data_IF_537897378707
#
_entry.id   IF_537897378707
#
_cell.length_a   1.000
_cell.length_b   1.000
_cell.length_c   1.000
_cell.angle_alpha   90.00
_cell.angle_beta   90.00
_cell.angle_gamma   90.00
#
_symmetry.space_group_name_H-M   'P 1'
#
loop_
_entity.id
_entity.type
_entity.pdbx_description
1 polymer ?
#
# COMPACT_ATOMS: atom_id res chain seq x y z
N UNK A 1 43.87 46.14 -1.67
CA UNK A 1 42.89 45.86 -1.37
C UNK A 1 42.40 44.38 -1.86
N UNK A 2 42.86 43.23 -1.51
CA UNK A 2 42.01 41.93 -2.80
C UNK A 2 40.95 41.66 -1.95
N UNK A 3 39.71 41.82 -1.61
CA UNK A 3 38.44 40.84 -1.31
C UNK A 3 38.80 39.57 -1.43
N UNK A 4 38.99 38.78 -0.28
CA UNK A 4 39.16 37.12 -0.45
C UNK A 4 37.44 36.86 -0.41
N UNK A 5 37.21 36.34 -1.77
CA UNK A 5 36.08 35.52 -2.37
C UNK A 5 36.05 34.34 -1.59
N UNK A 6 35.25 33.95 -0.42
CA UNK A 6 34.80 32.31 0.17
C UNK A 6 34.49 31.77 -0.72
N UNK A 7 34.55 30.29 -0.85
CA UNK A 7 34.68 29.29 -1.90
C UNK A 7 32.67 29.39 -1.06
N UNK A 8 31.82 29.92 -2.38
CA UNK A 8 30.07 29.52 -2.16
C UNK A 8 30.48 27.63 -1.80
N UNK A 9 29.79 27.62 -0.61
CA UNK A 9 29.25 26.14 0.01
C UNK A 9 28.27 25.53 -0.89
N UNK A 10 29.08 24.49 -1.66
CA UNK A 10 28.87 23.27 -2.90
C UNK A 10 27.14 23.06 -2.44
N UNK A 11 26.53 23.45 -3.07
CA UNK A 11 25.05 22.96 -3.07
C UNK A 11 24.83 21.51 -2.83
N UNK A 12 24.16 20.98 -1.93
CA UNK A 12 23.89 19.94 -1.52
C UNK A 12 23.38 19.11 -2.82
N UNK A 13 23.74 18.28 -3.24
CA UNK A 13 23.41 17.64 -4.82
C UNK A 13 22.11 16.70 -4.15
N UNK A 14 21.46 16.81 -5.13
CA UNK A 14 19.86 16.35 -5.07
C UNK A 14 20.01 14.66 -4.65
N UNK A 15 19.32 14.49 -3.76
CA UNK A 15 19.77 12.50 -3.15
C UNK A 15 19.14 11.69 -4.83
N UNK A 16 20.44 11.53 -5.46
CA UNK A 16 20.18 10.83 -6.49
C UNK A 16 19.73 9.33 -5.66
N UNK A 17 18.35 8.86 -5.90
CA UNK A 17 18.19 8.05 -5.59
C UNK A 17 18.08 7.02 -5.96
N UNK A 18 19.28 5.78 -5.37
CA UNK A 18 19.74 4.91 -5.84
C UNK A 18 18.49 4.02 -6.45
N UNK A 19 17.03 4.41 -5.98
CA UNK A 19 16.14 3.54 -6.39
C UNK A 19 15.63 4.15 -8.12
N UNK A 20 16.32 5.43 -8.25
CA UNK A 20 16.18 5.79 -9.73
C UNK A 20 17.30 4.99 -10.68
N UNK A 21 18.58 4.71 -9.70
CA UNK A 21 19.79 4.25 -10.40
C UNK A 21 19.01 2.33 -10.90
N UNK A 22 18.63 2.15 -9.66
CA UNK A 22 17.97 0.58 -9.51
C UNK A 22 16.55 0.40 -10.58
N UNK A 23 15.93 1.43 -10.59
CA UNK A 23 14.82 1.38 -12.09
C UNK A 23 15.79 1.70 -13.32
N UNK A 24 16.83 2.77 -13.76
CA UNK A 24 17.09 2.39 -14.94
C UNK A 24 18.46 1.30 -15.16
N UNK A 25 18.91 0.80 -14.28
CA UNK A 25 19.95 -0.34 -14.19
C UNK A 25 19.84 -1.49 -13.47
N UNK A 26 18.67 -1.67 -13.36
CA UNK A 26 18.38 -2.92 -12.59
C UNK A 26 18.89 -4.60 -13.39
N UNK A 27 19.83 -4.91 -12.92
CA UNK A 27 19.60 -6.89 -13.39
C UNK A 27 18.58 -7.35 -12.50
N UNK A 28 18.20 -8.01 -13.17
CA UNK A 28 17.02 -9.23 -13.12
C UNK A 28 17.25 -9.49 -11.50
N UNK A 29 18.62 -9.79 -11.11
CA UNK A 29 18.43 -10.57 -9.34
C UNK A 29 19.12 -9.34 -8.62
N UNK A 30 18.94 -8.60 -8.98
CA UNK A 30 18.76 -7.22 -8.02
C UNK A 30 17.42 -6.95 -7.60
N UNK A 31 16.27 -6.97 -8.33
CA UNK A 31 15.04 -6.55 -8.19
C UNK A 31 14.21 -7.55 -7.21
N UNK A 32 14.29 -8.88 -6.62
CA UNK A 32 13.86 -9.56 -5.76
C UNK A 32 14.12 -9.22 -4.21
N UNK A 33 15.44 -8.74 -4.17
CA UNK A 33 16.03 -8.63 -3.08
C UNK A 33 15.49 -6.47 -2.58
N UNK A 34 15.78 -6.14 -3.52
CA UNK A 34 15.30 -4.36 -3.66
C UNK A 34 13.76 -4.71 -3.17
N UNK A 35 12.71 -5.20 -3.98
CA UNK A 35 11.35 -5.42 -4.01
C UNK A 35 11.00 -5.62 -2.06
N UNK A 36 11.88 -6.88 -1.81
CA UNK A 36 11.62 -7.32 -0.01
C UNK A 36 11.90 -6.57 1.20
N UNK A 37 12.78 -5.97 0.68
CA UNK A 37 13.71 -4.56 1.39
C UNK A 37 12.39 -3.53 2.24
N UNK A 38 11.59 -3.59 1.21
CA UNK A 38 10.37 -2.36 1.25
C UNK A 38 9.46 -2.96 2.64
N UNK A 39 9.45 -4.85 2.56
CA UNK A 39 8.61 -5.43 3.28
C UNK A 39 9.33 -5.85 4.67
N UNK A 40 10.69 -4.83 5.36
CA UNK A 40 11.18 -5.21 6.00
C UNK A 40 11.40 -3.59 6.95
N UNK A 41 10.16 -3.93 8.78
CA UNK A 41 9.91 -2.43 8.70
C UNK A 41 11.10 -2.05 9.82
N UNK A 42 12.27 -2.65 9.99
CA UNK A 42 13.20 -2.27 11.63
C UNK A 42 14.28 -3.20 11.09
N UNK A 43 15.44 -2.88 11.41
CA UNK A 43 16.88 -4.16 11.93
C UNK A 43 16.26 -5.08 13.29
N UNK A 44 17.16 -6.09 13.14
CA UNK A 44 16.98 -7.14 13.70
C UNK A 44 15.75 -7.76 14.58
N UNK A 45 14.84 -7.49 13.61
CA UNK A 45 12.88 -8.36 13.64
C UNK A 45 13.34 -9.50 13.07
N UNK A 46 11.86 -9.77 13.02
CA UNK A 46 11.64 -11.33 12.77
C UNK A 46 11.38 -11.46 11.20
N UNK A 47 11.15 -9.98 10.69
CA UNK A 47 11.42 -9.65 9.17
C UNK A 47 12.64 -9.73 8.69
N UNK A 48 13.85 -9.07 9.19
CA UNK A 48 14.68 -9.08 8.79
C UNK A 48 15.53 -10.16 8.62
N UNK A 49 15.20 -11.09 9.56
CA UNK A 49 16.11 -12.44 10.02
C UNK A 49 16.01 -13.09 8.87
N UNK A 50 14.48 -12.92 8.27
CA UNK A 50 13.29 -14.03 7.54
C UNK A 50 14.40 -13.38 5.90
N UNK A 51 14.34 -11.74 5.89
CA UNK A 51 14.62 -11.51 4.67
C UNK A 51 16.02 -11.91 4.36
N UNK A 52 16.78 -12.14 5.46
CA UNK A 52 18.57 -12.50 5.45
C UNK A 52 18.13 -13.57 4.89
N UNK A 53 17.34 -14.60 5.68
CA UNK A 53 17.52 -15.83 5.34
C UNK A 53 17.07 -16.04 3.43
N UNK A 54 16.82 -14.97 3.25
CA UNK A 54 16.09 -15.40 1.53
C UNK A 54 17.31 -14.78 0.81
N UNK A 55 17.91 -13.78 0.93
CA UNK A 55 18.38 -12.70 0.28
C UNK A 55 19.91 -12.77 0.78
N UNK A 56 20.54 -13.75 1.93
CA UNK A 56 22.16 -13.47 1.61
C UNK A 56 22.37 -14.51 0.52
N UNK A 57 23.14 -13.83 -0.46
CA UNK A 57 24.42 -14.42 -1.28
C UNK A 57 25.72 -13.81 -0.32
N UNK A 58 26.38 -15.01 0.11
CA UNK A 58 27.62 -14.40 1.11
C UNK A 58 28.95 -13.59 0.57
N UNK A 59 28.66 -13.15 -0.70
CA UNK A 59 29.83 -12.98 -0.99
C UNK A 59 29.47 -11.22 -1.88
N UNK A 60 28.28 -10.80 -2.02
CA UNK A 60 28.13 -9.13 -2.19
C UNK A 60 28.02 -8.13 -1.22
N UNK A 61 27.99 -8.13 -0.10
CA UNK A 61 27.13 -7.31 0.54
C UNK A 61 26.19 -6.03 0.49
N UNK A 62 25.76 -6.61 -1.53
CA UNK A 62 25.00 -5.59 -1.91
C UNK A 62 23.33 -6.12 -1.53
N UNK A 63 23.17 -6.83 -1.35
CA UNK A 63 21.64 -7.40 -0.57
C UNK A 63 21.45 -5.87 0.79
N UNK A 64 22.53 -6.35 1.26
CA UNK A 64 22.01 -5.87 3.40
C UNK A 64 22.31 -3.90 2.70
N UNK A 65 22.87 -3.38 1.65
CA UNK A 65 23.35 -2.20 0.97
C UNK A 65 22.01 -1.78 0.66
N UNK A 66 21.09 -2.98 0.20
CA UNK A 66 19.84 -2.55 -0.92
C UNK A 66 18.86 -2.42 0.53
N UNK A 67 19.20 -2.85 1.65
CA UNK A 67 18.26 -2.77 2.71
C UNK A 67 18.30 -1.41 3.04
N UNK A 68 19.19 -1.17 3.69
CA UNK A 68 20.08 0.00 4.57
C UNK A 68 19.37 1.23 3.72
N UNK A 69 19.37 1.06 1.88
CA UNK A 69 18.74 2.40 1.26
C UNK A 69 17.01 2.47 0.95
N UNK A 70 16.69 1.12 1.33
CA UNK A 70 15.05 1.47 1.62
C UNK A 70 14.82 1.62 2.63
N UNK A 71 15.26 1.58 3.67
CA UNK A 71 15.29 2.44 5.04
C UNK A 71 15.07 3.62 5.27
N UNK A 72 16.15 4.44 4.42
CA UNK A 72 16.90 5.57 4.06
C UNK A 72 15.80 6.43 3.70
N UNK A 73 14.79 5.91 3.03
CA UNK A 73 13.62 6.50 2.13
C UNK A 73 12.88 7.38 3.14
N UNK A 74 12.50 8.29 2.79
CA UNK A 74 11.56 9.03 3.60
C UNK A 74 10.07 8.42 3.43
N UNK A 75 9.49 8.49 4.89
CA UNK A 75 7.97 7.48 4.35
C UNK A 75 7.08 7.98 3.54
N UNK A 76 6.60 9.15 2.75
CA UNK A 76 6.18 9.59 1.42
C UNK A 76 6.74 9.03 0.42
N UNK A 77 7.83 8.40 0.50
CA UNK A 77 8.47 7.79 -0.70
C UNK A 77 8.57 6.13 -0.85
N UNK A 78 8.44 5.44 0.57
CA UNK A 78 8.80 4.16 0.38
C UNK A 78 7.39 3.45 -0.25
N UNK A 79 6.19 3.97 -0.40
CA UNK A 79 5.26 3.39 -0.91
C UNK A 79 5.10 3.14 -2.68
N UNK A 80 5.57 4.67 -3.38
CA UNK A 80 5.54 4.64 -4.52
C UNK A 80 6.85 4.16 -5.13
N UNK A 81 7.99 4.01 -4.24
CA UNK A 81 9.38 2.67 -4.69
C UNK A 81 9.02 1.69 -4.96
N UNK A 82 8.18 0.91 -3.83
CA UNK A 82 7.56 -0.11 -3.79
C UNK A 82 7.14 -0.46 -4.81
N UNK A 83 5.75 0.09 -5.26
CA UNK A 83 4.79 0.19 -6.46
C UNK A 83 5.98 0.24 -7.59
N UNK A 84 6.81 0.84 -7.97
CA UNK A 84 7.42 0.75 -9.28
C UNK A 84 8.70 -0.41 -9.54
N UNK A 85 9.33 -0.82 -8.02
CA UNK A 85 10.05 -1.93 -8.32
C UNK A 85 9.00 -3.44 -8.51
N UNK A 86 7.53 -3.23 -7.78
CA UNK A 86 6.46 -4.38 -7.85
C UNK A 86 6.06 -4.48 -9.26
N UNK A 87 5.94 -3.13 -9.78
CA UNK A 87 6.14 -2.98 -11.43
C UNK A 87 6.98 -3.94 -12.51
N UNK A 88 8.04 -3.21 -11.99
CA UNK A 88 9.32 -4.20 -12.79
C UNK A 88 9.48 -5.59 -12.44
N UNK A 89 9.01 -6.59 -11.28
CA UNK A 89 8.86 -7.76 -11.25
C UNK A 89 7.52 -8.45 -11.48
N UNK A 90 6.31 -7.46 -12.25
CA UNK A 90 5.53 -8.07 -13.11
C UNK A 90 6.08 -8.55 -14.51
N UNK A 91 7.18 -8.34 -14.94
CA UNK A 91 7.75 -8.62 -16.24
C UNK A 91 8.78 -10.18 -16.29
N UNK A 92 8.77 -10.29 -14.98
CA UNK A 92 9.26 -11.63 -14.22
C UNK A 92 8.68 -12.91 -14.74
N UNK A 93 9.47 -14.21 -15.04
CA UNK A 93 8.93 -14.91 -15.44
C UNK A 93 7.89 -15.63 -14.39
N UNK A 94 6.88 -16.64 -14.44
CA UNK A 94 5.85 -17.02 -13.50
C UNK A 94 6.02 -17.63 -12.67
N UNK A 95 7.25 -18.40 -12.91
CA UNK A 95 8.26 -18.88 -11.31
C UNK A 95 8.87 -18.16 -10.45
N UNK A 96 9.44 -17.14 -10.88
CA UNK A 96 10.03 -15.96 -10.40
C UNK A 96 9.32 -15.28 -9.65
N UNK A 97 8.12 -15.19 -10.41
CA UNK A 97 6.89 -14.16 -9.78
C UNK A 97 6.03 -14.90 -8.45
N UNK A 98 6.10 -16.18 -8.61
CA UNK A 98 5.87 -17.24 -7.57
C UNK A 98 6.97 -17.27 -6.18
N UNK A 99 8.22 -17.13 -6.56
CA UNK A 99 8.75 -17.53 -5.40
C UNK A 99 9.13 -16.06 -5.18
N UNK A 100 9.05 -15.09 -5.32
CA UNK A 100 8.98 -13.77 -5.14
C UNK A 100 7.64 -13.45 -4.14
N UNK A 101 6.01 -14.42 -4.41
CA UNK A 101 4.91 -14.08 -3.88
C UNK A 101 5.97 -15.02 -2.51
N UNK A 102 5.89 -16.36 -2.56
CA UNK A 102 6.20 -16.86 -1.40
C UNK A 102 6.89 -16.31 -0.27
N UNK A 103 8.51 -15.60 -0.54
CA UNK A 103 9.48 -15.13 0.18
C UNK A 103 8.74 -14.29 0.99
N UNK A 104 7.88 -12.67 0.40
CA UNK A 104 6.96 -11.51 0.85
C UNK A 104 6.30 -12.11 1.75
N UNK A 105 5.34 -13.27 1.52
CA UNK A 105 4.59 -13.77 2.72
C UNK A 105 5.30 -14.02 3.47
N UNK A 106 6.60 -14.91 3.86
CA UNK A 106 7.25 -15.57 4.64
C UNK A 106 7.86 -14.13 5.71
N UNK A 107 8.26 -13.33 4.84
CA UNK A 107 8.93 -12.07 5.57
C UNK A 107 8.07 -11.47 6.37
N UNK A 108 6.78 -11.26 5.58
CA UNK A 108 5.48 -10.33 6.20
C UNK A 108 4.80 -11.46 7.56
N UNK A 109 5.18 -12.65 7.16
CA UNK A 109 4.51 -13.43 8.42
C UNK A 109 5.48 -13.84 9.42
N UNK A 110 6.54 -13.18 9.72
CA UNK A 110 7.49 -14.34 10.34
C UNK A 110 7.70 -13.87 11.94
N UNK A 111 6.40 -12.70 12.37
CA UNK A 111 6.70 -12.18 13.60
C UNK A 111 4.86 -13.09 14.14
N UNK A 112 4.39 -13.97 13.02
CA UNK A 112 2.90 -14.57 13.39
C UNK A 112 1.73 -13.11 13.13
N UNK A 113 1.76 -12.20 12.96
CA UNK A 113 1.00 -11.19 13.34
C UNK A 113 0.97 -10.52 11.63
N UNK A 114 0.01 -9.61 11.71
CA UNK A 114 -0.36 -8.73 10.14
C UNK A 114 -0.89 -7.80 10.54
N UNK A 115 -0.03 -6.18 10.69
CA UNK A 115 -0.78 -5.11 10.72
C UNK A 115 -1.56 -4.90 9.40
N UNK A 116 -2.33 -4.15 9.27
CA UNK A 116 -2.96 -3.45 8.06
C UNK A 116 -2.06 -2.82 7.12
N UNK A 117 -1.24 -1.87 7.44
CA UNK A 117 -0.07 -1.73 6.37
C UNK A 117 0.75 -3.20 5.77
N UNK A 118 0.74 -3.81 6.56
CA UNK A 118 1.14 -5.64 5.70
C UNK A 118 0.33 -5.60 4.90
N UNK A 119 -1.27 -5.87 5.42
CA UNK A 119 -2.41 -6.26 4.86
C UNK A 119 -2.64 -5.57 3.36
N UNK A 120 -2.34 -4.12 3.03
CA UNK A 120 -2.16 -3.98 1.96
C UNK A 120 -1.40 -3.99 1.03
N UNK A 121 0.03 -4.29 1.70
CA UNK A 121 1.58 -4.41 1.21
C UNK A 121 1.27 -6.08 0.13
N UNK A 122 0.60 -6.43 0.82
CA UNK A 122 0.49 -8.37 0.78
C UNK A 122 -0.47 -8.82 -0.27
N UNK A 123 -2.04 -7.63 -0.54
CA UNK A 123 -2.92 -7.54 -1.21
C UNK A 123 -2.40 -7.36 -2.76
N UNK A 124 -1.83 -5.70 -2.34
CA UNK A 124 -0.75 -5.37 -3.59
C UNK A 124 -0.27 -6.34 -4.52
N UNK A 125 1.09 -7.00 -3.90
CA UNK A 125 2.03 -7.82 -3.66
C UNK A 125 1.04 -9.13 -4.78
N UNK A 126 -0.03 -9.47 -4.14
CA UNK A 126 -0.58 -10.66 -4.79
C UNK A 126 -1.53 -10.34 -6.17
N UNK A 127 -1.80 -8.87 -6.10
CA UNK A 127 -2.31 -8.51 -6.79
C UNK A 127 -1.87 -8.26 -8.14
N UNK A 128 -0.35 -7.54 -8.34
CA UNK A 128 0.76 -7.53 -9.47
C UNK A 128 0.78 -8.47 -9.86
N UNK A 129 1.50 -9.59 -8.75
CA UNK A 129 2.18 -10.45 -9.62
C UNK A 129 1.51 -12.09 -9.77
N UNK A 130 0.23 -11.56 -9.38
CA UNK A 130 -0.72 -12.86 -9.68
C UNK A 130 -1.00 -12.31 -11.32
N UNK A 131 -1.08 -13.44 -11.81
CA UNK A 131 -1.04 -13.36 -13.74
C UNK A 131 -3.29 -13.05 -14.21
N UNK A 132 -3.24 -12.51 -13.47
CA UNK A 132 -4.94 -12.04 -13.97
C UNK A 132 -4.53 -10.31 -14.31
N UNK A 133 -3.76 -10.13 -15.61
CA UNK A 133 -4.86 -9.15 -15.98
C UNK A 133 -6.64 -10.11 -17.12
N UNK A 134 -6.70 -9.82 -16.13
CA UNK A 134 -8.45 -10.15 -16.76
C UNK A 134 -8.69 -8.87 -17.70
N UNK A 135 -8.60 -8.95 -18.86
CA UNK A 135 -8.10 -8.47 -20.42
C UNK A 135 -9.04 -7.05 -19.99
N UNK A 136 -8.92 -5.83 -19.56
CA UNK A 136 -9.61 -4.71 -19.79
C UNK A 136 -10.74 -4.66 -20.74
N UNK A 137 -10.69 -5.55 -21.46
CA UNK A 137 -11.87 -5.70 -22.74
C UNK A 137 -13.34 -6.22 -22.72
N UNK A 138 -13.68 -6.41 -21.34
CA UNK A 138 -14.52 -7.10 -21.15
C UNK A 138 -15.40 -6.43 -19.46
N UNK A 139 -16.29 -5.54 -19.51
CA UNK A 139 -17.44 -5.44 -18.21
C UNK A 139 -18.21 -6.36 -17.94
N UNK A 140 -17.71 -7.50 -17.29
CA UNK A 140 -18.16 -8.57 -16.68
C UNK A 140 -18.65 -8.14 -15.15
N UNK A 141 -18.21 -7.01 -15.00
CA UNK A 141 -18.50 -6.46 -13.34
C UNK A 141 -19.07 -5.50 -13.11
N UNK A 142 -20.46 -5.46 -12.94
CA UNK A 142 -21.63 -4.09 -12.99
C UNK A 142 -21.92 -4.19 -11.72
N UNK A 143 -21.66 -3.91 -10.42
CA UNK A 143 -22.29 -4.16 -9.42
C UNK A 143 -22.42 -2.51 -8.93
N UNK A 144 -23.45 -2.48 -8.15
CA UNK A 144 -23.88 -1.19 -7.35
C UNK A 144 -22.96 -0.87 -6.33
N UNK A 145 -23.14 0.47 -5.89
CA UNK A 145 -22.53 0.58 -4.42
C UNK A 145 -23.08 -0.20 -3.57
N UNK A 146 -25.24 -0.32 -3.14
CA UNK A 146 -25.88 -0.90 -2.83
C UNK A 146 -25.66 -2.59 -2.46
N UNK A 147 -24.73 -3.52 -3.72
CA UNK A 147 -24.65 -4.74 -3.41
C UNK A 147 -23.03 -4.66 -3.05
N UNK A 148 -22.26 -3.54 -3.13
CA UNK A 148 -20.85 -3.76 -2.63
C UNK A 148 -20.67 -2.91 -0.85
N UNK A 149 -22.00 -2.51 -0.30
CA UNK A 149 -22.16 -2.37 0.92
C UNK A 149 -21.58 -2.79 2.19
N UNK A 150 -21.80 -3.95 2.48
CA UNK A 150 -20.40 -4.90 3.38
C UNK A 150 -18.88 -5.08 2.85
N UNK A 151 -19.03 -4.55 1.97
CA UNK A 151 -17.24 -4.66 1.53
C UNK A 151 -17.00 -3.05 1.56
N UNK A 152 -18.09 -2.04 1.06
CA UNK A 152 -17.68 -0.63 1.71
C UNK A 152 -17.10 -0.36 3.12
N UNK A 153 -18.26 -1.08 3.89
CA UNK A 153 -17.94 -1.26 5.48
C UNK A 153 -17.21 -2.08 6.24
N UNK A 154 -16.55 -2.65 5.45
CA UNK A 154 -14.85 -3.65 6.07
C UNK A 154 -13.67 -2.54 5.69
N UNK A 155 -13.61 -2.11 4.30
CA UNK A 155 -12.49 -1.37 3.93
C UNK A 155 -12.35 0.24 4.70
N UNK A 156 -13.84 0.59 4.91
CA UNK A 156 -14.28 1.52 5.60
C UNK A 156 -13.50 1.53 7.08
N UNK A 157 -13.96 0.79 7.89
CA UNK A 157 -13.68 0.67 8.92
C UNK A 157 -11.92 0.21 9.51
N UNK A 158 -11.36 -0.13 8.77
CA UNK A 158 -9.71 -0.66 8.03
C UNK A 158 -9.13 0.80 8.10
N UNK A 159 -9.90 1.66 7.26
CA UNK A 159 -9.33 2.94 7.22
C UNK A 159 -9.48 3.79 8.23
N UNK A 160 -10.68 3.76 9.26
CA UNK A 160 -11.36 4.55 10.23
C UNK A 160 -9.94 4.26 11.36
N UNK A 161 -10.11 2.79 11.53
CA UNK A 161 -9.09 2.30 12.51
C UNK A 161 -7.60 3.01 12.66
N UNK A 162 -6.86 2.78 11.17
CA UNK A 162 -5.63 3.39 10.51
C UNK A 162 -5.63 5.09 11.19
N UNK A 163 -6.99 5.89 11.09
CA UNK A 163 -6.87 7.33 11.51
C UNK A 163 -6.75 7.26 13.15
N UNK A 164 -6.59 6.39 13.65
CA UNK A 164 -6.90 6.18 14.90
C UNK A 164 -8.45 6.55 15.60
N UNK A 165 -9.87 6.51 14.56
CA UNK A 165 -10.60 6.94 14.90
C UNK A 165 -11.79 5.76 15.49
N UNK A 166 -11.31 4.36 15.63
CA UNK A 166 -11.93 3.11 16.27
C UNK A 166 -12.10 3.00 17.53
N UNK A 167 -11.52 4.02 18.23
CA UNK A 167 -11.40 4.18 19.99
C UNK A 167 -12.68 4.63 20.65
N UNK A 168 -13.26 5.41 19.67
CA UNK A 168 -14.63 6.04 20.29
C UNK A 168 -16.04 4.81 20.66
N UNK A 169 -15.61 3.90 20.55
CA UNK A 169 -16.98 2.67 20.50
C UNK A 169 -17.74 2.42 21.70
N UNK A 170 -17.47 3.16 22.67
CA UNK A 170 -18.50 3.17 23.87
C UNK A 170 -19.85 3.85 23.16
N UNK A 171 -20.74 3.82 22.84
CA UNK A 171 -21.65 4.37 22.57
C UNK A 171 -22.81 3.53 21.38
N UNK A 172 -22.59 2.33 20.18
CA UNK A 172 -23.50 1.99 19.95
C UNK A 172 -23.91 2.56 18.86
N UNK A 173 -23.11 4.01 18.36
CA UNK A 173 -23.87 4.43 17.04
C UNK A 173 -22.53 3.99 15.84
N UNK A 174 -23.19 3.91 15.11
CA UNK A 174 -22.45 3.17 13.64
C UNK A 174 -20.98 4.19 13.70
N UNK A 175 -20.33 4.11 13.51
CA UNK A 175 -19.21 5.24 13.68
C UNK A 175 -19.27 6.30 12.48
N UNK A 176 -18.86 7.29 12.86
CA UNK A 176 -19.11 8.37 11.84
C UNK A 176 -18.94 8.53 10.59
N UNK A 177 -18.15 7.40 10.10
CA UNK A 177 -17.52 7.21 9.00
C UNK A 177 -18.36 6.72 8.29
N UNK A 178 -19.27 5.49 8.68
CA UNK A 178 -19.99 4.56 7.90
C UNK A 178 -21.26 5.37 7.57
N UNK A 179 -21.82 6.49 8.63
CA UNK A 179 -23.15 7.45 8.25
C UNK A 179 -22.52 8.82 7.29
N UNK A 180 -21.29 9.39 7.70
CA UNK A 180 -21.16 9.96 6.38
C UNK A 180 -20.75 9.19 5.25
N UNK A 181 -20.35 8.11 5.11
CA UNK A 181 -20.05 7.22 3.61
C UNK A 181 -21.07 7.22 3.13
N UNK A 182 -22.54 6.58 3.80
CA UNK A 182 -23.71 6.04 3.62
C UNK A 182 -24.30 7.12 2.60
N UNK A 183 -24.23 8.58 3.52
CA UNK A 183 -24.45 9.23 2.95
C UNK A 183 -23.72 10.44 1.59
N UNK A 184 -22.47 10.27 1.47
CA UNK A 184 -21.83 10.37 0.50
C UNK A 184 -22.09 10.04 -0.70
N UNK A 185 -22.37 8.27 -0.66
CA UNK A 185 -22.85 7.31 -1.45
C UNK A 185 -24.00 7.65 -2.43
N UNK A 186 -24.81 8.11 -1.09
CA UNK A 186 -26.77 7.65 -1.65
C UNK A 186 -27.14 7.03 -1.07
N UNK A 187 -26.55 5.77 -0.25
CA UNK A 187 -26.72 4.70 -0.13
C UNK A 187 -27.77 4.93 1.32
N UNK A 188 -29.28 3.62 1.90
CA UNK A 188 -29.58 4.09 3.00
C UNK A 188 -28.87 4.15 4.31
N UNK A 189 -28.02 2.57 4.47
CA UNK A 189 -27.15 2.59 5.65
C UNK A 189 -26.10 1.83 5.00
N UNK A 190 -24.91 1.61 5.70
CA UNK A 190 -23.83 0.80 5.53
C UNK A 190 -23.80 -0.25 6.87
N UNK A 191 -23.84 -1.55 6.72
CA UNK A 191 -24.25 -2.19 7.60
C UNK A 191 -23.00 -2.08 8.59
N UNK A 192 -22.93 -2.14 9.70
CA UNK A 192 -22.13 -2.72 10.82
C UNK A 192 -21.32 -3.01 10.77
N UNK A 193 -19.70 -3.20 10.73
CA UNK A 193 -18.75 -4.56 10.25
C UNK A 193 -18.48 -5.39 11.73
N UNK A 194 -19.16 -6.62 11.76
CA UNK A 194 -19.41 -7.71 12.33
C UNK A 194 -18.37 -7.95 13.13
N UNK A 195 -17.24 -7.89 13.20
CA UNK A 195 -16.24 -7.90 13.71
C UNK A 195 -14.86 -6.81 13.61
N UNK A 196 -13.87 -7.67 13.72
CA UNK A 196 -12.66 -6.76 13.72
C UNK A 196 -11.85 -7.24 12.47
N UNK A 197 -11.63 -6.32 11.49
CA UNK A 197 -11.59 -6.79 10.06
C UNK A 197 -10.50 -8.02 9.87
N UNK A 198 -10.35 -9.28 9.03
CA UNK A 198 -9.26 -9.85 9.25
C UNK A 198 -8.80 -10.05 7.28
N UNK A 199 -7.71 -10.63 7.52
CA UNK A 199 -7.19 -10.74 6.28
C UNK A 199 -8.16 -11.50 5.27
N UNK A 200 -9.06 -12.54 5.24
CA UNK A 200 -9.43 -12.84 4.10
C UNK A 200 -10.86 -11.87 4.07
N UNK A 201 -11.61 -11.21 5.26
CA UNK A 201 -12.35 -10.40 5.16
C UNK A 201 -12.29 -9.06 4.24
N UNK A 202 -11.12 -8.37 4.38
CA UNK A 202 -10.53 -7.26 3.91
C UNK A 202 -10.25 -7.56 1.95
N UNK A 203 -9.73 -9.07 1.68
CA UNK A 203 -9.63 -9.51 0.42
C UNK A 203 -10.44 -9.76 -0.41
N UNK A 204 -11.52 -10.45 0.40
CA UNK A 204 -12.98 -10.81 0.07
C UNK A 204 -13.68 -9.12 -0.51
N UNK A 205 -13.42 -8.17 0.54
CA UNK A 205 -14.38 -6.71 0.14
C UNK A 205 -13.53 -6.23 -0.96
N UNK A 206 -12.14 -6.10 -1.46
CA UNK A 206 -11.53 -5.33 -2.26
C UNK A 206 -11.69 -6.19 -3.61
N UNK A 207 -11.78 -7.77 -4.17
CA UNK A 207 -12.29 -8.56 -4.82
C UNK A 207 -13.83 -7.88 -5.47
N UNK A 208 -14.52 -7.71 -4.30
CA UNK A 208 -15.70 -7.04 -4.31
C UNK A 208 -15.96 -6.16 -4.86
N UNK A 209 -14.89 -4.89 -4.67
CA UNK A 209 -14.94 -3.73 -4.81
C UNK A 209 -14.33 -3.69 -6.04
N UNK A 210 -13.68 -4.24 -7.05
CA UNK A 210 -13.12 -4.21 -7.69
C UNK A 210 -14.02 -4.65 -9.11
N UNK A 211 -14.86 -5.69 -8.71
CA UNK A 211 -16.19 -5.62 -9.70
C UNK A 211 -17.31 -4.42 -9.38
N UNK A 212 -16.80 -3.72 -9.11
CA UNK A 212 -17.99 -2.39 -9.12
C UNK A 212 -17.86 -1.62 -10.49
N UNK A 213 -19.16 -1.31 -10.99
CA UNK A 213 -19.37 -0.32 -12.51
C UNK A 213 -18.10 0.59 -12.05
N UNK A 214 -17.10 1.12 -13.54
CA UNK A 214 -16.14 1.70 -13.55
C UNK A 214 -16.37 3.38 -13.49
N UNK A 215 -17.16 3.86 -13.50
CA UNK A 215 -18.24 5.25 -13.17
C UNK A 215 -17.95 5.50 -11.51
N UNK A 216 -18.17 4.39 -10.61
CA UNK A 216 -18.49 4.18 -9.35
C UNK A 216 -17.13 3.90 -8.17
N UNK A 217 -16.35 3.41 -8.77
CA UNK A 217 -14.93 3.55 -8.07
C UNK A 217 -14.41 4.67 -8.33
N UNK A 218 -14.27 5.87 -8.80
CA UNK A 218 -13.62 6.91 -8.07
C UNK A 218 -14.86 7.64 -7.38
N UNK A 219 -15.88 7.32 -7.75
CA UNK A 219 -16.83 7.97 -6.38
C UNK A 219 -16.53 7.34 -5.40
N UNK A 220 -16.52 6.68 -5.20
CA UNK A 220 -15.97 6.13 -3.54
C UNK A 220 -15.08 6.44 -3.53
N UNK A 221 -13.77 6.12 -4.32
CA UNK A 221 -12.42 6.51 -3.38
C UNK A 221 -12.86 8.20 -3.03
N UNK A 222 -13.34 8.92 -4.11
CA UNK A 222 -13.57 10.65 -3.26
C UNK A 222 -14.02 10.38 -1.90
N UNK A 223 -14.56 9.49 -1.99
CA UNK A 223 -16.06 9.65 -0.56
C UNK A 223 -14.82 9.42 0.37
N UNK A 224 -14.04 8.29 0.15
CA UNK A 224 -13.07 7.65 1.50
C UNK A 224 -11.78 8.91 1.69
N UNK A 225 -11.33 9.40 0.44
CA UNK A 225 -10.39 10.61 0.84
C UNK A 225 -10.65 11.92 1.20
N UNK A 226 -11.82 11.89 1.00
CA UNK A 226 -12.71 13.33 1.64
C UNK A 226 -12.52 13.25 3.12
N UNK A 227 -13.01 12.06 3.45
CA UNK A 227 -13.28 11.32 4.94
C UNK A 227 -11.82 11.68 5.88
N UNK A 228 -10.82 10.74 4.94
CA UNK A 228 -9.73 10.62 5.21
C UNK A 228 -9.17 12.28 5.61
N UNK A 229 -9.34 13.23 4.74
CA UNK A 229 -8.43 14.75 4.95
C UNK A 229 -9.41 15.52 5.41
N UNK A 230 -10.66 15.21 5.62
CA UNK A 230 -11.56 15.95 6.25
C UNK A 230 -12.15 15.76 7.69
N UNK A 231 -10.74 15.29 8.15
CA UNK A 231 -11.25 14.91 10.09
C UNK A 231 -11.41 16.14 10.53
N UNK A 232 -11.74 16.47 12.20
CA UNK A 232 -12.11 17.25 12.97
C UNK A 232 -10.91 17.81 13.35
N UNK A 233 -9.40 17.87 13.27
CA UNK A 233 -8.76 18.51 13.08
C UNK A 233 -8.27 19.80 12.32
N UNK A 234 -8.71 19.34 11.03
CA UNK A 234 -8.39 19.87 9.26
C UNK A 234 -7.47 21.18 9.32
N UNK A 235 -6.17 20.08 9.53
CA UNK A 235 -4.75 20.62 9.43
C UNK A 235 -3.65 19.37 10.19
N UNK A 236 -3.84 18.52 10.24
CA UNK A 236 -2.69 17.53 10.46
C UNK A 236 -3.16 16.74 9.06
N UNK A 237 -2.48 16.46 8.15
CA UNK A 237 -2.42 15.49 7.32
C UNK A 237 -2.86 14.01 7.67
N UNK A 238 -3.39 13.72 6.99
CA UNK A 238 -3.40 12.24 7.13
C UNK A 238 -2.33 11.08 7.50
N UNK A 239 -2.56 10.28 8.16
CA UNK A 239 -1.07 9.51 8.44
C UNK A 239 -1.04 8.97 6.93
N UNK A 240 0.61 8.97 6.73
CA UNK A 240 1.20 8.32 5.50
C UNK A 240 0.93 6.74 5.34
N UNK A 241 0.56 6.07 6.35
CA UNK A 241 -0.35 4.25 6.10
C UNK A 241 -1.67 4.70 5.35
N UNK A 242 -2.14 5.50 6.06
CA UNK A 242 -3.50 5.75 5.46
C UNK A 242 -3.58 6.85 3.93
N UNK A 243 -2.51 7.04 3.60
CA UNK A 243 -1.96 7.54 2.37
C UNK A 243 -1.87 6.31 1.87
N UNK A 244 -0.77 5.73 1.81
CA UNK A 244 -0.53 4.52 1.11
C UNK A 244 -1.79 3.23 0.95
N UNK A 245 -2.80 3.67 1.81
CA UNK A 245 -3.91 2.46 1.60
C UNK A 245 -4.46 2.51 0.46
N UNK A 246 -4.88 4.59 0.72
CA UNK A 246 -6.25 4.63 -0.54
C UNK A 246 -5.38 4.39 -1.83
N UNK A 247 -4.00 4.96 -2.42
CA UNK A 247 -3.03 4.21 -3.39
C UNK A 247 -3.08 3.23 -3.69
N UNK A 248 -3.07 2.10 -2.76
CA UNK A 248 -2.89 1.02 -2.62
C UNK A 248 -3.95 0.54 -3.39
N UNK A 249 -5.07 1.12 -2.79
CA UNK A 249 -6.65 0.52 -3.23
C UNK A 249 -7.28 1.28 -4.63
N UNK A 250 -6.78 2.66 -4.85
CA UNK A 250 -6.36 2.98 -6.36
C UNK A 250 -6.19 1.34 -7.48
N UNK A 251 -4.89 1.16 -6.65
CA UNK A 251 -4.26 0.15 -8.09
C UNK A 251 -5.33 -0.95 -8.10
N UNK A 252 -5.56 -1.36 -7.07
CA UNK A 252 -6.35 -3.07 -6.25
C UNK A 252 -8.02 -2.96 -6.72
N UNK A 253 -8.55 -1.73 -7.36
CA UNK A 253 -10.28 -1.29 -7.75
C UNK A 253 -9.85 -1.02 -8.83
N UNK A 254 -8.82 -0.26 -9.67
CA UNK A 254 -8.46 0.05 -10.85
C UNK A 254 -9.02 1.29 -10.97
N UNK A 255 -8.63 2.24 -10.10
CA UNK A 255 -9.28 3.99 -10.06
C UNK A 255 -7.86 4.51 -10.42
N UNK A 256 -8.17 5.63 -10.86
CA UNK A 256 -7.53 6.86 -10.61
C UNK A 256 -7.31 7.40 -9.46
N UNK A 257 -6.08 7.90 -9.02
CA UNK A 257 -6.36 8.54 -7.69
C UNK A 257 -6.83 9.81 -7.64
N UNK A 258 -7.68 10.50 -6.82
CA UNK A 258 -8.19 11.90 -6.80
C UNK A 258 -7.40 12.99 -7.13
N UNK A 259 -7.50 14.15 -7.57
CA UNK A 259 -6.74 15.32 -7.64
C UNK A 259 -6.21 15.62 -6.31
#
# INVERSE_FOLDING_TARGET
MPTSGYPAAAAPLPPQTWLDDLLSIAWPHDLEPATLAFLVPAPDGPEHRAWRSVCATPESGRSDHVLQQAWALPANMRQAGFERLLTRCASLPLAERAQLRRHAHRIMGSDGRLVFAEIWHRLLLDHVLALHHESVMRETHALSLAACAPAIAVVTEVLATQCGAGADARGGKPAPWHAALATALELDALPAAAAAPTLPAITGAVKRLACLSWMLRPRLMKAWCALVLGGPDGGVGAPQEVADALRTLCILIDTPMPP
#
